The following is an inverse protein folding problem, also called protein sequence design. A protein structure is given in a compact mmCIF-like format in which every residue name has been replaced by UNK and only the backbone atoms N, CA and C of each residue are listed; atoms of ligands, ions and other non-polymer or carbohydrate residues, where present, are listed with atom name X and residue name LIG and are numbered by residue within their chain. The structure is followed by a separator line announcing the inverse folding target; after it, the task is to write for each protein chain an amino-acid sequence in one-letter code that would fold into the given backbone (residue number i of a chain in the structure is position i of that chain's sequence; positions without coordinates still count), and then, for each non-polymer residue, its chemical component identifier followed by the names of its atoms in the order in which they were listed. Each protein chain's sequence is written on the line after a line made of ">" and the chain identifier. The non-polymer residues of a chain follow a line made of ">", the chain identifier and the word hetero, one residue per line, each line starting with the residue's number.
data_IF_721943902101
#
_entry.id   IF_721943902101
#
_cell.length_a   1.000
_cell.length_b   1.000
_cell.length_c   1.000
_cell.angle_alpha   90.00
_cell.angle_beta   90.00
_cell.angle_gamma   90.00
#
_symmetry.space_group_name_H-M   'P 1'
#
loop_
_entity.id
_entity.type
_entity.pdbx_description
1 polymer ?
#
# COMPACT_ATOMS: atom_id res chain seq x y z
N UNK A 1 23.43 -15.61 -10.02
CA UNK A 1 23.12 -14.91 -10.28
C UNK A 1 23.00 -14.14 -8.59
N UNK A 2 23.50 -13.16 -8.59
CA UNK A 2 23.31 -12.14 -6.89
C UNK A 2 21.72 -11.85 -7.18
N UNK A 3 21.26 -12.03 -6.46
CA UNK A 3 19.74 -11.40 -6.00
C UNK A 3 19.76 -10.22 -6.45
N UNK A 4 18.61 -9.71 -7.14
CA UNK A 4 18.64 -8.12 -7.73
C UNK A 4 18.32 -7.80 -6.81
N UNK A 5 19.01 -6.42 -6.17
CA UNK A 5 18.95 -6.03 -4.71
C UNK A 5 17.38 -4.73 -4.86
N UNK A 6 16.46 -4.94 -4.32
CA UNK A 6 15.04 -3.84 -3.54
C UNK A 6 15.08 -2.64 -3.48
N UNK A 7 14.62 -2.03 -4.22
CA UNK A 7 15.00 -0.37 -3.79
C UNK A 7 13.18 0.04 -4.02
N UNK A 8 13.15 0.41 -3.33
CA UNK A 8 11.52 0.89 -2.80
C UNK A 8 11.57 2.85 -2.79
N UNK A 9 10.49 3.10 -4.01
CA UNK A 9 10.19 4.80 -3.59
C UNK A 9 8.85 4.47 -3.06
N UNK A 10 8.86 5.52 -2.28
CA UNK A 10 7.57 5.41 -1.03
C UNK A 10 7.04 7.27 -1.20
N UNK A 11 6.04 7.59 -2.01
CA UNK A 11 4.99 8.50 -2.15
C UNK A 11 4.08 8.40 -1.96
N UNK A 12 3.10 9.32 -1.63
CA UNK A 12 1.47 9.56 -1.36
C UNK A 12 1.30 10.78 -0.86
N UNK A 13 -0.28 10.97 -0.83
CA UNK A 13 -0.58 11.77 -0.11
C UNK A 13 -0.47 12.11 1.52
N UNK A 14 0.14 13.50 2.04
CA UNK A 14 -0.20 13.66 2.70
C UNK A 14 -1.01 13.64 3.65
N UNK A 15 -0.52 12.62 4.91
CA UNK A 15 -1.41 12.17 6.24
C UNK A 15 -2.02 10.58 5.09
N UNK A 16 -1.49 9.74 4.57
CA UNK A 16 -1.76 9.04 3.72
C UNK A 16 -1.17 8.12 4.71
N UNK A 17 -0.10 8.40 5.26
CA UNK A 17 1.14 6.80 6.02
C UNK A 17 2.01 6.89 5.79
N UNK A 18 2.76 7.43 4.84
CA UNK A 18 4.24 7.07 4.04
C UNK A 18 5.18 6.97 4.85
N UNK A 19 5.04 7.77 6.72
CA UNK A 19 6.09 8.19 7.41
C UNK A 19 5.90 6.51 7.88
N UNK A 20 4.54 6.04 8.36
CA UNK A 20 4.12 4.62 8.92
C UNK A 20 4.90 3.62 8.02
N UNK A 21 4.39 3.74 6.78
CA UNK A 21 5.46 2.78 5.84
C UNK A 21 6.84 2.40 5.87
N UNK A 22 7.65 3.70 5.47
CA UNK A 22 8.63 3.58 5.99
C UNK A 22 9.17 3.25 7.34
N UNK A 23 8.47 3.56 8.14
CA UNK A 23 8.95 2.83 9.43
C UNK A 23 8.58 1.52 9.55
N UNK A 24 7.51 1.16 9.03
CA UNK A 24 7.33 -0.44 9.10
C UNK A 24 8.34 -1.02 8.10
N UNK A 25 9.28 -0.40 7.24
CA UNK A 25 10.46 -1.23 6.35
C UNK A 25 12.01 -1.22 6.97
N UNK A 26 11.53 0.19 7.12
CA UNK A 26 13.13 0.11 8.42
C UNK A 26 12.84 -1.13 9.58
N UNK A 27 11.86 -1.37 10.51
CA UNK A 27 11.76 -2.53 10.75
C UNK A 27 11.89 -3.97 10.42
N UNK A 28 11.66 -4.19 8.78
CA UNK A 28 11.89 -5.25 8.05
C UNK A 28 13.28 -4.88 7.85
N UNK A 29 14.40 -4.13 8.15
CA UNK A 29 15.81 -3.87 7.52
C UNK A 29 16.15 -3.23 6.43
N UNK A 30 15.08 -2.43 5.79
CA UNK A 30 15.55 -1.77 5.01
C UNK A 30 16.35 -0.57 5.41
N UNK A 31 17.23 0.33 5.03
CA UNK A 31 17.69 1.14 4.88
C UNK A 31 16.86 2.51 4.49
N UNK A 32 16.46 3.23 5.19
CA UNK A 32 15.45 4.27 4.97
C UNK A 32 15.95 5.37 4.84
N UNK A 33 15.36 6.37 3.93
CA UNK A 33 15.65 7.60 3.66
C UNK A 33 14.79 8.59 3.40
N UNK A 34 14.17 9.54 4.26
CA UNK A 34 13.13 10.28 3.94
C UNK A 34 13.21 11.67 3.49
N UNK A 35 12.68 12.23 2.35
CA UNK A 35 12.68 13.37 1.62
C UNK A 35 14.51 13.94 1.18
N UNK A 36 15.37 12.85 0.49
CA UNK A 36 16.45 13.36 0.19
C UNK A 36 16.42 14.28 -1.58
N UNK A 37 17.02 15.44 -1.17
CA UNK A 37 17.08 15.65 -2.52
C UNK A 37 17.12 14.69 -3.88
N UNK A 38 16.41 15.28 -4.94
CA UNK A 38 16.37 13.95 -5.58
C UNK A 38 17.50 13.68 -6.50
N UNK A 39 18.66 14.78 -6.77
CA UNK A 39 19.47 14.27 -7.10
C UNK A 39 20.69 13.61 -6.18
N UNK A 40 20.32 13.37 -5.31
CA UNK A 40 21.05 12.23 -4.70
C UNK A 40 20.44 10.39 -4.95
N UNK A 41 19.67 10.74 -5.34
CA UNK A 41 18.73 9.08 -5.59
C UNK A 41 20.09 8.14 -6.19
N UNK A 42 20.24 8.39 -7.11
CA UNK A 42 21.47 7.47 -7.68
C UNK A 42 22.33 7.07 -7.13
N UNK A 43 23.18 8.07 -6.32
CA UNK A 43 23.94 8.38 -4.89
C UNK A 43 23.71 7.24 -3.73
N UNK A 44 22.63 7.59 -3.47
CA UNK A 44 21.85 6.63 -2.22
C UNK A 44 21.98 5.18 -3.03
N UNK A 45 21.10 5.02 -3.40
CA UNK A 45 21.03 3.80 -4.31
C UNK A 45 23.07 3.41 -4.25
N UNK A 46 23.41 3.71 -4.81
CA UNK A 46 24.89 3.06 -5.33
C UNK A 46 25.59 2.93 -4.09
N UNK A 47 25.30 3.99 -2.80
CA UNK A 47 26.07 3.15 -1.79
C UNK A 47 25.45 2.18 -1.07
N UNK A 48 24.31 2.02 -1.46
CA UNK A 48 23.68 1.14 -0.27
C UNK A 48 23.91 -0.28 -0.62
N UNK A 49 24.46 -1.66 0.09
CA UNK A 49 24.38 -2.93 0.09
C UNK A 49 23.31 -3.65 0.52
N UNK A 50 22.39 -2.84 1.18
CA UNK A 50 21.05 -3.54 2.04
C UNK A 50 19.89 -3.37 0.96
N UNK A 51 18.52 -3.29 1.02
CA UNK A 51 17.11 -2.93 0.74
C UNK A 51 17.35 -1.60 0.85
N UNK A 52 16.82 -0.89 0.28
CA UNK A 52 16.31 0.38 0.20
C UNK A 52 14.93 1.10 -0.16
N UNK A 53 14.65 1.84 0.99
CA UNK A 53 13.29 2.21 0.98
C UNK A 53 13.35 4.10 1.42
N UNK A 54 12.88 4.94 0.22
CA UNK A 54 13.31 6.10 0.22
C UNK A 54 12.17 7.11 -0.26
N UNK A 55 11.92 7.64 1.08
CA UNK A 55 10.55 8.96 1.15
C UNK A 55 10.55 9.36 -0.25
N UNK A 56 9.76 10.02 -0.91
CA UNK A 56 9.46 11.27 -1.54
C UNK A 56 7.96 12.03 -1.57
N UNK A 57 8.02 13.02 -0.94
CA UNK A 57 6.80 13.75 -0.85
C UNK A 57 6.95 15.34 -1.54
N UNK A 58 6.01 15.93 -1.44
CA UNK A 58 6.50 17.31 -2.01
C UNK A 58 6.78 18.50 -1.53
N UNK A 59 7.63 17.41 -0.59
CA UNK A 59 8.43 18.60 0.64
C UNK A 59 9.72 18.25 -0.21
N UNK A 60 9.96 16.96 -0.88
CA UNK A 60 11.55 16.90 -1.18
C UNK A 60 11.99 17.82 -2.17
N UNK A 61 13.24 18.64 -1.85
CA UNK A 61 14.35 19.10 -2.33
C UNK A 61 14.31 19.29 -4.17
N UNK A 62 13.43 19.49 -4.82
CA UNK A 62 13.63 19.73 -6.39
C UNK A 62 12.47 18.61 -6.88
N UNK A 63 11.50 18.72 -5.45
CA UNK A 63 10.68 17.75 -6.51
C UNK A 63 9.44 18.48 -7.68
N UNK A 64 9.54 17.10 -8.79
CA UNK A 64 8.81 17.15 -9.81
C UNK A 64 7.76 15.98 -10.31
N UNK A 65 6.78 15.85 -10.20
CA UNK A 65 6.84 14.50 -10.56
C UNK A 65 7.18 13.81 -11.70
N UNK A 66 7.73 14.75 -12.79
CA UNK A 66 7.93 14.33 -13.86
C UNK A 66 9.50 13.66 -13.75
N UNK A 67 10.34 14.69 -12.90
CA UNK A 67 11.62 14.20 -12.59
C UNK A 67 11.70 12.85 -11.63
N UNK A 68 10.72 13.00 -10.57
CA UNK A 68 10.55 11.70 -10.18
C UNK A 68 10.73 10.62 -10.99
N UNK A 69 9.08 10.21 -11.84
CA UNK A 69 8.82 9.54 -13.07
C UNK A 69 10.64 9.04 -13.73
N UNK A 70 11.59 10.50 -13.98
CA UNK A 70 12.29 9.95 -14.60
C UNK A 70 13.62 9.37 -13.84
N UNK A 71 13.68 9.67 -12.88
CA UNK A 71 14.51 8.98 -11.53
C UNK A 71 14.17 7.46 -11.62
N UNK A 72 13.02 6.97 -11.31
CA UNK A 72 12.39 6.04 -11.48
C UNK A 72 12.47 5.11 -12.97
N UNK A 73 12.51 5.58 -13.89
CA UNK A 73 12.99 4.88 -15.57
C UNK A 73 14.49 4.60 -15.43
N UNK A 74 15.15 5.55 -15.19
CA UNK A 74 16.76 5.30 -14.64
C UNK A 74 17.34 4.06 -13.87
N UNK A 75 16.81 4.00 -12.66
CA UNK A 75 16.24 3.24 -11.36
C UNK A 75 16.13 1.72 -12.32
N UNK A 76 14.61 1.26 -12.73
CA UNK A 76 14.33 0.41 -13.62
C UNK A 76 15.40 0.06 -14.66
N UNK A 77 15.82 1.41 -15.21
CA UNK A 77 16.89 0.04 -16.57
C UNK A 77 18.06 -0.37 -15.88
N UNK A 78 18.69 -0.10 -14.28
CA UNK A 78 19.69 -0.92 -13.96
C UNK A 78 19.26 -2.69 -13.62
N UNK A 79 20.10 -3.42 -14.05
CA UNK A 79 19.56 -4.71 -14.22
C UNK A 79 19.60 -5.62 -12.86
N UNK A 80 20.90 -5.45 -12.08
CA UNK A 80 21.17 -5.60 -10.70
C UNK A 80 20.11 -4.56 -10.24
N UNK A 81 19.09 -3.95 -9.94
CA UNK A 81 18.14 -3.54 -8.88
C UNK A 81 16.75 -3.97 -9.72
N UNK A 82 15.51 -4.38 -8.37
CA UNK A 82 14.17 -4.19 -8.46
C UNK A 82 13.79 -3.30 -7.66
N UNK A 83 13.10 -2.20 -8.69
CA UNK A 83 12.78 -0.73 -8.02
C UNK A 83 11.26 -0.91 -8.35
N UNK A 84 10.32 -0.43 -7.25
CA UNK A 84 9.49 -0.43 -7.27
C UNK A 84 8.83 0.93 -6.43
N UNK A 85 8.04 1.46 -6.92
CA UNK A 85 7.19 2.90 -6.76
C UNK A 85 5.80 2.21 -5.75
N UNK A 86 5.78 2.38 -4.72
CA UNK A 86 4.61 2.40 -3.32
C UNK A 86 4.27 3.90 -3.29
N UNK A 87 2.72 3.92 -3.60
CA UNK A 87 1.63 4.97 -3.43
C UNK A 87 1.09 4.89 -2.26
N UNK A 88 0.87 5.25 -1.48
CA UNK A 88 0.27 5.69 -0.17
C UNK A 88 -1.31 6.83 -0.53
N UNK A 89 -2.51 6.50 -0.56
CA UNK A 89 -3.04 7.29 -0.76
C UNK A 89 -4.41 7.06 0.52
N UNK A 90 -5.49 7.69 0.74
CA UNK A 90 -6.54 7.83 1.33
C UNK A 90 -7.80 8.88 0.89
N UNK A 91 -9.02 8.64 1.27
CA UNK A 91 -10.10 9.65 0.80
C UNK A 91 -9.88 11.08 1.53
N UNK A 92 -10.38 11.83 0.68
CA UNK A 92 -9.81 13.67 1.52
C UNK A 92 -10.40 13.46 2.82
N UNK A 93 -11.55 13.57 3.31
CA UNK A 93 -11.97 13.44 4.04
C UNK A 93 -11.58 12.78 5.52
N UNK A 94 -10.98 11.75 5.21
CA UNK A 94 -10.22 10.79 6.07
C UNK A 94 -8.74 11.21 6.32
N UNK A 95 -8.24 12.51 5.31
CA UNK A 95 -7.21 12.94 5.21
C UNK A 95 -7.05 14.15 5.84
N UNK A 96 -8.58 14.62 5.79
CA UNK A 96 -8.72 16.23 7.15
C UNK A 96 -8.74 16.00 8.19
N UNK A 97 -9.51 14.74 8.52
CA UNK A 97 -9.80 14.25 9.80
C UNK A 97 -8.09 13.84 10.65
N UNK A 98 -7.36 13.49 9.89
CA UNK A 98 -5.79 12.81 10.22
C UNK A 98 -5.00 14.23 10.25
N UNK A 99 -5.53 14.97 9.96
CA UNK A 99 -4.80 16.55 10.04
C UNK A 99 -5.14 17.02 10.80
N UNK A 100 -6.53 17.30 11.11
CA UNK A 100 -7.00 17.90 12.71
C UNK A 100 -6.49 17.34 13.89
N UNK A 101 -6.63 15.80 14.03
CA UNK A 101 -6.33 15.14 15.22
C UNK A 101 -4.49 15.50 15.15
N UNK A 102 -3.83 15.35 14.12
CA UNK A 102 -2.18 15.81 14.68
C UNK A 102 -2.08 16.76 14.47
N UNK A 103 -2.66 17.58 14.27
CA UNK A 103 -2.39 19.67 14.36
C UNK A 103 -1.40 19.77 13.50
N UNK A 104 -1.12 18.82 12.80
CA UNK A 104 0.38 19.16 11.79
C UNK A 104 -0.03 20.22 10.33
N UNK A 105 0.39 20.66 9.76
CA UNK A 105 0.45 21.66 8.92
C UNK A 105 0.14 20.89 7.26
N UNK A 106 -0.25 21.35 6.68
CA UNK A 106 -0.16 20.69 4.89
C UNK A 106 1.23 21.20 4.67
N UNK A 107 1.74 20.23 3.65
CA UNK A 107 3.48 20.98 2.81
C UNK A 107 3.07 21.92 2.20
N UNK A 108 1.74 21.75 1.36
CA UNK A 108 1.35 22.76 0.17
C UNK A 108 0.12 24.33 0.78
N UNK A 109 0.32 23.84 2.46
CA UNK A 109 -0.32 25.37 3.36
C UNK A 109 0.46 26.03 3.43
N UNK A 110 0.26 27.10 2.26
CA UNK A 110 1.17 28.19 2.34
C UNK A 110 0.17 30.05 3.12
N UNK A 111 -0.35 29.83 3.77
CA UNK A 111 -1.29 30.69 4.70
C UNK A 111 -0.19 31.43 5.65
N UNK A 112 0.56 32.12 5.22
CA UNK A 112 0.68 33.39 5.54
C UNK A 112 -0.34 34.79 5.32
N UNK A 113 -1.27 34.27 5.76
CA UNK A 113 -3.10 35.23 5.55
C UNK A 113 -3.68 35.09 4.26
N UNK A 114 -4.96 34.24 3.92
CA UNK A 114 -5.65 34.38 3.07
C UNK A 114 -5.13 33.37 1.74
N UNK A 115 -4.63 32.16 2.14
CA UNK A 115 -4.69 31.09 1.55
C UNK A 115 -5.77 30.23 1.50
N UNK A 116 -6.04 29.32 0.33
CA UNK A 116 -7.27 28.62 0.39
C UNK A 116 -6.98 27.37 1.69
N UNK A 117 -8.14 26.68 2.56
CA UNK A 117 -8.47 26.31 3.39
C UNK A 117 -7.36 24.51 2.85
N UNK A 118 -7.58 23.72 4.05
CA UNK A 118 -6.76 22.75 3.87
C UNK A 118 -6.91 21.63 2.76
N UNK A 119 -8.44 21.64 2.53
CA UNK A 119 -8.83 20.80 1.40
C UNK A 119 -8.66 21.37 -0.18
N UNK A 120 -8.39 22.23 0.10
CA UNK A 120 -7.51 22.83 -1.86
C UNK A 120 -6.20 22.60 -1.54
N UNK A 121 -5.73 22.57 -0.42
CA UNK A 121 -4.10 22.12 -0.07
C UNK A 121 -3.97 20.29 -0.34
N UNK A 122 -5.00 19.51 -0.39
CA UNK A 122 -5.41 18.13 -0.33
C UNK A 122 -5.06 18.06 -1.78
N UNK A 123 -6.46 18.82 -2.77
CA UNK A 123 -6.71 18.92 -4.16
C UNK A 123 -5.69 19.22 -4.94
N UNK A 124 -4.83 20.18 -4.48
CA UNK A 124 -3.65 20.38 -5.53
C UNK A 124 -2.53 19.65 -5.56
N UNK A 125 -2.67 18.64 -3.95
CA UNK A 125 -1.63 17.78 -4.02
C UNK A 125 -1.89 16.05 -5.00
N UNK A 126 -2.83 15.66 -4.96
CA UNK A 126 -3.90 14.79 -5.28
C UNK A 126 -3.45 15.30 -7.09
N UNK A 127 -4.00 16.57 -7.85
CA UNK A 127 -3.47 16.70 -9.46
C UNK A 127 -2.00 16.15 -9.35
N UNK A 128 -0.93 17.28 -8.60
CA UNK A 128 0.15 17.14 -8.80
C UNK A 128 0.84 15.82 -8.34
N UNK A 129 0.18 14.95 -7.73
CA UNK A 129 0.95 13.47 -7.76
C UNK A 129 0.07 12.37 -8.62
N UNK A 130 -0.72 13.05 -9.00
CA UNK A 130 -1.65 12.04 -10.43
C UNK A 130 -0.63 11.41 -11.31
N UNK A 131 0.54 11.95 -11.87
CA UNK A 131 1.47 10.99 -12.52
C UNK A 131 2.19 10.29 -11.94
N UNK A 132 2.29 10.14 -10.58
CA UNK A 132 3.01 9.33 -9.89
C UNK A 132 2.19 8.33 -9.38
N UNK A 133 0.80 8.57 -9.31
CA UNK A 133 -0.04 7.16 -8.89
C UNK A 133 -0.15 6.66 -10.35
N UNK A 134 -0.64 6.93 -11.61
CA UNK A 134 -0.35 6.20 -12.78
C UNK A 134 0.69 5.91 -13.30
N UNK A 135 1.95 5.94 -12.35
CA UNK A 135 3.14 4.81 -12.61
C UNK A 135 3.62 4.33 -11.69
N UNK A 136 2.62 3.97 -10.29
CA UNK A 136 3.10 3.28 -9.14
C UNK A 136 2.50 1.57 -9.64
N UNK A 137 3.47 0.78 -8.74
CA UNK A 137 3.61 -0.61 -8.87
C UNK A 137 2.36 -1.25 -7.81
N UNK A 138 2.63 -0.62 -6.32
CA UNK A 138 1.67 -0.51 -5.62
C UNK A 138 0.95 0.64 -5.24
N UNK A 139 -0.50 0.79 -5.15
CA UNK A 139 -1.31 1.77 -4.41
C UNK A 139 -1.95 1.05 -3.56
N UNK A 140 -1.34 1.80 -2.44
CA UNK A 140 -2.45 1.60 -1.19
C UNK A 140 -3.22 2.32 -0.61
N UNK A 141 -4.88 2.28 -0.29
CA UNK A 141 -5.63 2.86 0.30
C UNK A 141 -5.34 2.59 1.97
N UNK A 142 -5.45 3.43 2.17
CA UNK A 142 -5.37 3.79 4.01
C UNK A 142 -6.51 4.23 4.57
N UNK A 143 -7.73 4.88 3.75
CA UNK A 143 -8.70 5.08 4.13
C UNK A 143 -9.63 4.35 5.26
N UNK A 144 -9.43 3.19 5.53
CA UNK A 144 -10.46 2.54 6.33
C UNK A 144 -9.55 1.36 6.92
N UNK A 145 -7.95 1.64 6.36
CA UNK A 145 -7.13 0.58 7.04
C UNK A 145 -6.60 1.03 8.22
N UNK A 146 -6.38 -0.43 9.03
CA UNK A 146 -5.84 -0.12 10.49
C UNK A 146 -4.50 0.23 10.81
N UNK A 147 -3.72 0.62 11.71
CA UNK A 147 -2.26 0.61 11.68
C UNK A 147 -1.50 -0.43 11.72
N UNK A 148 -2.44 -1.45 12.23
CA UNK A 148 -1.83 -3.01 12.30
C UNK A 148 -2.19 -3.96 11.25
N UNK A 149 -2.55 -3.66 10.67
CA UNK A 149 -3.30 -4.23 8.84
C UNK A 149 -2.25 -3.54 7.83
N UNK A 150 -2.09 -2.52 8.13
CA UNK A 150 -1.10 -1.82 7.01
C UNK A 150 0.42 -2.53 7.07
N UNK A 151 0.72 -2.56 8.57
CA UNK A 151 1.80 -3.24 9.00
C UNK A 151 2.13 -4.70 8.47
N UNK A 152 0.79 -5.22 8.42
CA UNK A 152 0.61 -7.00 8.01
C UNK A 152 0.56 -6.58 6.75
N UNK A 153 0.19 -5.92 5.66
CA UNK A 153 0.38 -5.81 4.85
C UNK A 153 1.82 -5.64 3.39
N UNK A 154 2.55 -4.57 4.51
CA UNK A 154 3.58 -4.48 4.22
C UNK A 154 4.57 -5.00 4.73
N UNK A 155 4.56 -6.19 5.69
CA UNK A 155 5.21 -7.08 6.20
C UNK A 155 4.98 -8.45 5.20
N UNK A 156 3.60 -9.00 4.90
CA UNK A 156 3.44 -9.99 3.90
C UNK A 156 3.97 -9.18 2.40
N UNK A 157 3.87 -8.01 2.09
CA UNK A 157 4.50 -7.84 0.77
C UNK A 157 6.17 -7.76 1.01
N UNK A 158 6.81 -7.48 1.84
CA UNK A 158 8.50 -6.97 1.72
C UNK A 158 9.25 -7.83 2.98
N UNK A 159 8.40 -8.48 3.58
CA UNK A 159 9.46 -9.17 4.99
C UNK A 159 9.81 -10.60 4.45
N UNK A 160 9.67 -10.99 3.80
CA UNK A 160 10.62 -12.42 3.27
C UNK A 160 11.81 -11.47 2.18
N UNK A 161 12.41 -11.28 3.28
CA UNK A 161 14.14 -11.17 2.42
C UNK A 161 14.95 -12.01 1.69
N UNK A 162 14.50 -13.71 2.35
CA UNK A 162 15.69 -14.26 2.24
C UNK A 162 15.10 -15.69 1.77
N UNK A 163 14.12 -15.48 1.18
CA UNK A 163 13.47 -16.78 -0.09
C UNK A 163 13.98 -16.30 -0.98
N UNK A 164 14.42 -16.95 -1.71
CA UNK A 164 14.89 -16.55 -3.55
C UNK A 164 13.59 -16.89 -4.26
N UNK A 165 13.64 -15.59 -5.03
CA UNK A 165 12.56 -15.42 -5.75
C UNK A 165 10.90 -16.42 -6.09
N UNK A 166 10.54 -16.39 -4.33
CA UNK A 166 9.20 -17.17 -4.12
C UNK A 166 8.59 -15.46 -4.29
N UNK A 167 6.79 -16.00 -5.36
CA UNK A 167 5.98 -15.64 -5.58
C UNK A 167 5.74 -15.19 -4.10
N UNK A 168 5.10 -14.33 -3.35
CA UNK A 168 4.27 -13.70 -2.18
C UNK A 168 3.17 -13.84 -2.64
N UNK A 169 1.79 -14.96 -2.31
CA UNK A 169 0.66 -14.35 -2.01
C UNK A 169 -0.10 -13.71 -1.14
N UNK A 170 -0.87 -12.50 -1.13
CA UNK A 170 -1.60 -11.91 0.18
C UNK A 170 -3.08 -12.40 0.06
N UNK A 171 -3.56 -12.97 1.16
CA UNK A 171 -4.46 -12.77 0.83
C UNK A 171 -5.40 -12.32 2.09
N UNK A 172 -6.57 -11.57 1.89
CA UNK A 172 -7.74 -10.04 2.35
C UNK A 172 -8.48 -10.58 2.40
N UNK A 173 -9.29 -10.15 3.26
CA UNK A 173 -10.91 -10.47 3.26
C UNK A 173 -11.16 -8.82 3.32
N UNK A 174 -12.32 -8.18 2.89
CA UNK A 174 -13.40 -7.50 2.32
C UNK A 174 -14.48 -7.22 2.75
N UNK A 175 -14.86 -6.01 2.97
CA UNK A 175 -16.49 -6.19 2.61
C UNK A 175 -16.99 -4.91 2.00
N UNK A 176 -17.77 -5.28 0.89
CA UNK A 176 -17.99 -4.37 -0.26
C UNK A 176 -18.77 -2.88 0.07
N UNK A 177 -19.37 -2.89 1.47
CA UNK A 177 -19.77 -1.39 1.59
C UNK A 177 -18.76 -0.57 1.88
N UNK A 178 -17.47 -0.80 2.32
CA UNK A 178 -16.33 -0.28 2.65
C UNK A 178 -15.49 -0.09 1.18
N UNK A 179 -16.29 -0.71 -0.39
CA UNK A 179 -15.34 -0.58 -1.52
C UNK A 179 -14.66 -1.71 -1.68
N UNK A 180 -13.98 -1.99 -2.71
CA UNK A 180 -12.72 -2.61 -2.70
C UNK A 180 -11.36 -2.77 -2.51
N UNK A 181 -10.30 -3.43 -2.47
CA UNK A 181 -9.58 -3.62 -1.70
C UNK A 181 -8.64 -2.69 -3.30
N UNK A 182 -7.95 -1.40 -3.24
CA UNK A 182 -7.14 -1.00 -4.91
C UNK A 182 -5.92 -1.82 -5.07
N UNK A 183 -5.57 -2.66 -4.35
CA UNK A 183 -4.43 -3.47 -4.26
C UNK A 183 -4.69 -4.98 -4.75
N UNK A 184 -5.90 -5.42 -4.99
CA UNK A 184 -6.57 -6.78 -5.04
C UNK A 184 -6.60 -6.76 -6.61
N UNK A 185 -5.57 -7.89 -7.36
CA UNK A 185 -5.18 -8.50 -8.34
C UNK A 185 -6.60 -9.35 -8.76
N UNK A 186 -7.47 -10.02 -7.62
CA UNK A 186 -8.48 -11.03 -8.02
C UNK A 186 -8.66 -10.96 -6.42
N UNK A 187 -10.73 -10.94 -7.06
CA UNK A 187 -11.61 -10.38 -6.38
C UNK A 187 -12.47 -11.82 -6.32
N UNK A 188 -13.21 -12.24 -5.33
CA UNK A 188 -13.76 -13.61 -5.22
C UNK A 188 -15.16 -12.66 -4.39
N UNK A 189 -16.02 -13.00 -4.87
CA UNK A 189 -17.18 -12.53 -4.02
C UNK A 189 -17.71 -13.79 -3.39
N UNK A 190 -18.23 -14.32 -2.08
CA UNK A 190 -18.66 -15.17 -1.44
C UNK A 190 -19.52 -14.56 -0.38
N UNK A 191 -20.59 -13.35 -1.36
CA UNK A 191 -22.02 -12.94 -0.62
C UNK A 191 -23.26 -14.06 -0.88
N UNK A 192 -23.19 -15.23 -1.54
CA UNK A 192 -23.76 -15.99 -1.92
C UNK A 192 -23.53 -17.09 -1.22
N UNK A 193 -23.17 -17.23 -0.08
CA UNK A 193 -22.96 -18.36 0.54
C UNK A 193 -23.57 -18.02 2.15
N UNK A 194 -24.42 -19.01 2.61
CA UNK A 194 -24.68 -18.97 4.17
C UNK A 194 -24.20 -17.82 5.18
N UNK A 195 -24.79 -16.84 5.19
CA UNK A 195 -24.43 -15.26 5.66
C UNK A 195 -24.67 -15.58 7.26
N UNK A 196 -23.51 -15.82 8.01
CA UNK A 196 -23.33 -16.04 9.68
C UNK A 196 -24.12 -15.01 10.44
N UNK A 197 -24.28 -13.32 9.57
CA UNK A 197 -24.82 -12.03 10.32
C UNK A 197 -26.63 -12.34 10.47
N UNK A 198 -27.19 -13.59 9.61
CA UNK A 198 -28.22 -13.85 10.19
C UNK A 198 -29.00 -14.42 11.09
N UNK A 199 -27.68 -15.20 11.83
CA UNK A 199 -27.76 -16.08 13.16
C UNK A 199 -27.56 -15.02 14.00
N UNK A 200 -28.10 -14.70 15.17
CA UNK A 200 -27.96 -13.65 16.58
C UNK A 200 -26.84 -14.28 16.86
N UNK A 201 -26.42 -15.74 17.51
CA UNK A 201 -25.17 -15.79 18.28
C UNK A 201 -23.76 -15.76 17.63
N UNK A 202 -24.18 -16.19 16.05
CA UNK A 202 -22.49 -15.31 15.11
C UNK A 202 -22.34 -14.29 15.02
N UNK A 203 -23.23 -13.78 15.09
CA UNK A 203 -23.37 -12.03 14.10
C UNK A 203 -21.95 -11.77 15.04
N UNK A 204 -21.67 -12.09 16.17
CA UNK A 204 -20.55 -11.06 16.87
C UNK A 204 -19.47 -11.11 16.72
N UNK A 205 -19.31 -13.03 15.82
CA UNK A 205 -17.92 -13.65 15.95
C UNK A 205 -17.25 -13.17 14.29
N UNK A 206 -16.22 -13.62 14.17
CA UNK A 206 -15.57 -13.72 13.10
C UNK A 206 -15.12 -14.99 11.95
N UNK A 207 -14.79 -14.94 11.30
CA UNK A 207 -14.21 -16.37 10.18
C UNK A 207 -13.46 -16.77 10.80
N UNK A 208 -12.50 -16.32 12.14
CA UNK A 208 -11.77 -17.24 12.37
C UNK A 208 -12.23 -18.51 13.17
N UNK A 209 -13.53 -17.57 14.01
CA UNK A 209 -14.06 -18.68 14.61
C UNK A 209 -14.63 -20.44 14.15
N UNK A 210 -14.12 -21.46 15.14
CA UNK A 210 -14.70 -22.69 14.45
C UNK A 210 -16.04 -22.75 14.19
N UNK A 211 -16.87 -22.14 15.05
CA UNK A 211 -18.27 -22.12 14.81
C UNK A 211 -19.25 -21.38 13.40
N UNK A 212 -18.24 -20.22 13.48
CA UNK A 212 -18.39 -19.36 12.50
C UNK A 212 -17.94 -20.29 10.60
N UNK A 213 -17.14 -21.26 10.94
CA UNK A 213 -16.29 -21.60 9.72
C UNK A 213 -17.24 -22.61 9.33
N UNK A 214 -17.67 -23.40 10.40
CA UNK A 214 -18.59 -24.56 10.23
C UNK A 214 -19.72 -24.47 9.31
N UNK A 215 -20.70 -23.55 9.83
CA UNK A 215 -21.83 -22.70 9.60
C UNK A 215 -21.72 -22.27 7.99
N UNK A 216 -21.12 -21.83 8.05
CA UNK A 216 -20.48 -21.43 6.08
C UNK A 216 -20.42 -22.34 5.33
N UNK A 217 -19.64 -23.43 5.98
CA UNK A 217 -19.18 -24.60 5.54
C UNK A 217 -20.66 -25.88 5.29
N UNK A 218 -21.85 -25.09 6.17
CA UNK A 218 -22.75 -25.95 5.08
C UNK A 218 -23.62 -25.83 4.15
N UNK A 219 -23.04 -24.52 3.52
CA UNK A 219 -23.50 -24.07 2.19
C UNK A 219 -23.34 -25.14 1.10
N UNK A 220 -24.18 -25.43 0.30
CA UNK A 220 -24.20 -26.62 -0.63
C UNK A 220 -23.39 -26.50 -1.83
N UNK A 221 -23.31 -25.12 -2.03
CA UNK A 221 -21.84 -24.72 -2.84
C UNK A 221 -20.70 -24.38 -2.71
N UNK A 222 -20.50 -24.41 -1.03
CA UNK A 222 -18.88 -23.78 -0.28
C UNK A 222 -17.85 -24.85 -0.84
N UNK A 223 -17.99 -25.92 -0.89
CA UNK A 223 -16.78 -26.87 -1.36
C UNK A 223 -16.70 -26.28 -2.82
N UNK A 224 -17.75 -27.08 -3.44
CA UNK A 224 -17.64 -26.64 -5.36
C UNK A 224 -17.00 -24.82 -5.11
N UNK A 225 -16.81 -23.69 -4.49
CA UNK A 225 -16.59 -22.45 -4.48
C UNK A 225 -15.31 -22.42 -4.33
N UNK A 226 -14.61 -23.03 -3.55
CA UNK A 226 -13.60 -22.84 -3.19
C UNK A 226 -12.41 -23.82 -3.78
N UNK A 227 -13.36 -25.38 -4.43
CA UNK A 227 -12.10 -25.89 -5.10
C UNK A 227 -11.99 -25.48 -6.29
N UNK A 228 -12.81 -24.59 -7.02
CA UNK A 228 -12.99 -23.46 -8.47
C UNK A 228 -11.94 -22.46 -7.90
N UNK A 229 -12.12 -22.00 -6.92
CA UNK A 229 -11.32 -20.86 -6.71
C UNK A 229 -9.72 -21.68 -6.46
N UNK A 230 -9.40 -22.64 -6.01
CA UNK A 230 -8.18 -23.04 -5.78
C UNK A 230 -7.73 -23.52 -7.05
N UNK A 231 -8.35 -24.26 -7.75
CA UNK A 231 -8.22 -24.56 -9.43
C UNK A 231 -7.30 -23.66 -10.03
N UNK A 232 -8.37 -22.28 -9.79
CA UNK A 232 -7.81 -20.96 -10.66
C UNK A 232 -6.82 -20.75 -10.53
N UNK A 233 -6.17 -20.60 -9.22
CA UNK A 233 -5.08 -20.57 -8.71
C UNK A 233 -3.85 -21.08 -8.90
N UNK A 234 -3.77 -22.06 -8.61
CA UNK A 234 -2.96 -23.13 -9.43
C UNK A 234 -2.96 -23.11 -11.03
N UNK A 235 -3.35 -22.33 -11.52
CA UNK A 235 -3.52 -21.73 -12.97
C UNK A 235 -2.40 -20.73 -13.11
N UNK A 236 -3.05 -20.11 -12.21
CA UNK A 236 -2.40 -18.36 -12.68
C UNK A 236 -0.85 -18.45 -11.52
N UNK A 237 -0.28 -19.18 -10.29
CA UNK A 237 0.35 -18.59 -9.48
C UNK A 237 1.26 -19.95 -10.44
N UNK A 238 2.94 -19.82 -10.39
CA UNK A 238 3.42 -20.28 -10.58
C UNK A 238 4.05 -21.84 -9.33
#
# INVERSE_FOLDING_TARGET
>A
MTPARRVLLVTGLSGAGKSSILRILEDLGYEVTDNPPLTLLDALVARSDQPLAIGIDVRTRGFEARAVLGALAQLRAQNDLLVELLYATAETDILLRRFTATRRRHPLDNSTGTAPGLVASIDQEIVLLAPLLGAADLVIDTSDLPPHDLRRLIEARFGHQNDGDSMTVTLQSFAYPAGLPREADLVFDARFLRNPHYDPDLKAMTGLDPVVRQYVKQDPDYDVFLSRILDLLKLVLP
#
